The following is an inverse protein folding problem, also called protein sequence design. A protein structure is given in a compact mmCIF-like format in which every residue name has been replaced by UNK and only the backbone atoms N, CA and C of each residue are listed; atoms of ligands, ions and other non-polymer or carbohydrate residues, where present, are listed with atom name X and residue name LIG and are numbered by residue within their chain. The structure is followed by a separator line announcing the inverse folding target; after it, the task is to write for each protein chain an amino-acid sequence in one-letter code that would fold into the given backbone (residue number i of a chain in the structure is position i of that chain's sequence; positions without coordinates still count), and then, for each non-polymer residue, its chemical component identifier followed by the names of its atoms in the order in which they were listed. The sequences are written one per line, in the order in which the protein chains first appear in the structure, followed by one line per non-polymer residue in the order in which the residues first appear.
data_IF_661098664413
#
_entry.id   IF_661098664413
#
_cell.length_a   1.000
_cell.length_b   1.000
_cell.length_c   1.000
_cell.angle_alpha   90.00
_cell.angle_beta   90.00
_cell.angle_gamma   90.00
#
_symmetry.space_group_name_H-M   'P 1'
#
loop_
_entity.id
_entity.type
_entity.pdbx_description
1 polymer ?
#
# COMPACT_ATOMS: atom_id res chain seq x y z
N UNK A 1 -0.22 7.02 -6.33
CA UNK A 1 1.61 6.89 -7.05
C UNK A 1 1.51 5.73 -8.05
N UNK A 2 0.61 4.36 -7.37
CA UNK A 2 0.82 3.41 -8.06
C UNK A 2 -0.10 4.24 -9.82
N UNK A 3 -1.21 4.44 -9.53
CA UNK A 3 -1.74 4.62 -10.66
C UNK A 3 -0.68 5.56 -11.60
N UNK A 4 0.05 6.38 -10.81
CA UNK A 4 0.80 7.02 -11.89
C UNK A 4 1.57 6.28 -13.20
N UNK A 5 2.43 5.30 -11.87
CA UNK A 5 3.22 4.73 -12.06
C UNK A 5 2.58 3.61 -13.46
N UNK A 6 1.96 2.95 -13.52
CA UNK A 6 0.99 2.31 -13.87
C UNK A 6 0.50 2.90 -15.39
N UNK A 7 -0.11 4.15 -15.67
CA UNK A 7 0.26 5.03 -16.77
C UNK A 7 1.11 5.15 -17.84
N UNK A 8 2.44 5.48 -17.21
CA UNK A 8 3.93 5.50 -17.07
C UNK A 8 4.37 4.31 -17.86
N UNK A 9 4.03 3.35 -16.68
CA UNK A 9 4.70 1.62 -17.47
C UNK A 9 3.79 1.55 -18.77
N UNK A 10 2.89 1.81 -19.10
CA UNK A 10 2.14 1.62 -20.46
C UNK A 10 2.58 2.75 -21.97
N UNK A 11 3.45 3.36 -21.48
CA UNK A 11 4.22 4.55 -21.99
C UNK A 11 5.20 3.42 -22.81
N UNK A 12 6.11 4.39 -24.10
CA UNK A 12 7.51 4.10 -24.26
C UNK A 12 8.24 4.83 -23.31
N UNK A 13 9.11 3.61 -23.14
CA UNK A 13 10.27 4.35 -22.01
C UNK A 13 11.07 5.85 -22.12
N UNK A 14 11.40 6.17 -23.43
CA UNK A 14 11.44 7.69 -23.44
C UNK A 14 10.69 8.93 -22.99
N UNK A 15 9.63 8.10 -23.39
CA UNK A 15 8.64 9.06 -22.95
C UNK A 15 7.86 9.57 -21.37
N UNK A 16 8.03 7.91 -20.82
CA UNK A 16 7.98 8.30 -19.64
C UNK A 16 9.01 8.56 -19.00
N UNK A 17 10.31 8.67 -19.04
CA UNK A 17 11.73 9.50 -18.48
C UNK A 17 11.32 10.70 -18.93
N UNK A 18 10.97 10.88 -19.75
CA UNK A 18 11.11 12.24 -20.48
C UNK A 18 9.56 13.34 -19.47
N UNK A 19 8.21 12.58 -19.26
CA UNK A 19 7.65 12.97 -18.18
C UNK A 19 7.92 13.60 -16.83
N UNK A 20 8.76 12.17 -16.49
CA UNK A 20 9.02 12.15 -15.21
C UNK A 20 10.91 13.43 -14.79
N UNK A 21 11.27 13.66 -16.14
CA UNK A 21 12.04 14.65 -16.25
C UNK A 21 11.67 16.21 -15.98
N UNK A 22 9.99 16.14 -16.34
CA UNK A 22 9.71 17.96 -16.14
C UNK A 22 8.49 17.30 -14.55
N UNK A 23 8.47 16.06 -14.12
CA UNK A 23 7.98 16.56 -12.41
C UNK A 23 8.80 16.82 -11.74
N UNK A 24 8.50 17.13 -10.67
CA UNK A 24 9.05 17.52 -9.24
C UNK A 24 10.38 17.04 -9.21
N UNK A 25 11.74 16.57 -8.40
CA UNK A 25 12.41 15.34 -8.27
C UNK A 25 11.71 14.60 -7.39
N UNK A 26 10.77 15.41 -6.37
CA UNK A 26 10.30 14.66 -4.93
C UNK A 26 8.51 13.69 -5.47
N UNK A 27 8.18 14.36 -6.11
CA UNK A 27 7.26 13.46 -6.63
C UNK A 27 8.12 12.10 -8.26
N UNK A 28 8.96 12.37 -8.45
CA UNK A 28 9.55 11.42 -9.45
C UNK A 28 10.16 10.57 -9.06
N UNK A 29 10.80 10.99 -7.92
CA UNK A 29 11.59 9.40 -6.95
C UNK A 29 10.78 8.42 -7.03
N UNK A 30 9.50 8.71 -6.22
CA UNK A 30 8.67 7.60 -6.10
C UNK A 30 8.35 6.64 -7.03
N UNK A 31 7.71 7.22 -8.18
CA UNK A 31 7.45 6.52 -9.64
C UNK A 31 8.35 6.09 -10.32
N UNK A 32 9.61 6.75 -10.40
CA UNK A 32 11.15 5.98 -10.86
C UNK A 32 11.13 4.28 -9.92
N UNK A 33 11.13 4.63 -8.67
CA UNK A 33 11.09 3.24 -8.04
C UNK A 33 10.29 2.43 -7.94
N UNK A 34 8.84 2.71 -8.22
CA UNK A 34 8.05 1.73 -8.62
C UNK A 34 7.83 1.40 -9.95
N UNK A 35 8.57 1.98 -11.35
CA UNK A 35 8.93 1.47 -12.32
C UNK A 35 9.96 0.67 -12.12
N UNK A 36 11.00 0.72 -11.72
CA UNK A 36 11.93 -0.57 -11.24
C UNK A 36 11.74 -1.51 -11.16
N UNK A 37 10.25 -1.86 -10.50
CA UNK A 37 9.97 -3.48 -10.25
C UNK A 37 8.92 -3.97 -11.29
N UNK A 38 9.34 -5.14 -11.35
CA UNK A 38 8.22 -6.24 -12.14
C UNK A 38 6.92 -6.19 -12.26
N UNK A 39 5.57 -5.99 -12.51
CA UNK A 39 4.61 -5.31 -12.83
C UNK A 39 3.99 -6.32 -12.05
N UNK A 40 4.24 -8.06 -12.42
CA UNK A 40 3.93 -9.25 -11.58
C UNK A 40 4.75 -9.87 -10.24
N UNK A 41 4.72 -8.67 -9.37
CA UNK A 41 5.81 -8.43 -8.09
C UNK A 41 5.29 -7.52 -7.35
N UNK A 42 5.13 -8.24 -5.75
CA UNK A 42 5.08 -6.88 -4.52
C UNK A 42 5.43 -5.68 -4.97
N UNK A 43 6.39 -5.16 -5.65
CA UNK A 43 6.92 -4.35 -5.40
C UNK A 43 5.82 -3.47 -7.17
N UNK A 44 5.74 -4.10 -7.88
CA UNK A 44 5.14 -2.95 -8.70
C UNK A 44 3.44 -3.04 -8.56
N UNK A 45 3.01 -3.49 -7.75
CA UNK A 45 1.78 -3.96 -7.24
C UNK A 45 1.29 -2.79 -6.14
N UNK A 46 2.58 -2.49 -5.78
CA UNK A 46 2.43 -1.63 -4.74
C UNK A 46 2.09 -0.07 -4.49
N UNK A 47 1.06 0.37 -3.40
CA UNK A 47 0.85 1.60 -3.58
C UNK A 47 2.14 2.50 -2.27
N UNK A 48 2.68 3.32 -2.51
CA UNK A 48 3.56 3.54 -1.59
C UNK A 48 3.31 4.53 -0.66
N UNK A 49 1.88 5.14 -0.38
CA UNK A 49 1.42 5.93 0.15
C UNK A 49 -0.12 4.92 1.34
N UNK A 50 0.48 4.29 2.08
CA UNK A 50 -0.65 3.71 2.86
C UNK A 50 0.15 4.23 4.31
N UNK A 51 -1.62 4.34 5.62
CA UNK A 51 -1.16 5.14 6.72
C UNK A 51 -0.37 4.03 7.74
N UNK A 52 0.52 5.15 7.69
CA UNK A 52 2.32 4.81 8.07
C UNK A 52 2.03 6.00 9.74
N UNK A 53 2.00 5.30 11.21
CA UNK A 53 2.22 5.66 12.14
C UNK A 53 3.62 5.46 13.15
N UNK A 54 3.77 6.52 13.86
CA UNK A 54 5.10 5.95 15.00
C UNK A 54 4.20 4.94 15.70
N UNK A 55 4.61 4.29 17.21
CA UNK A 55 4.74 3.44 17.48
C UNK A 55 3.90 4.12 19.00
N UNK A 56 4.57 5.65 19.35
CA UNK A 56 4.32 6.57 20.18
C UNK A 56 2.60 7.20 20.16
N UNK A 57 2.43 6.88 18.68
CA UNK A 57 0.99 7.64 18.75
C UNK A 57 -0.15 7.08 19.56
N UNK A 58 -0.99 7.74 19.77
CA UNK A 58 -2.48 6.97 20.06
C UNK A 58 -3.31 6.58 19.44
N UNK A 59 -4.37 5.95 20.08
CA UNK A 59 -5.39 5.10 19.27
C UNK A 59 -6.48 6.40 18.83
N UNK A 60 -6.39 7.42 19.48
CA UNK A 60 -7.00 8.76 18.90
C UNK A 60 -6.23 9.28 17.48
N UNK A 61 -5.31 9.34 17.68
CA UNK A 61 -4.64 10.24 16.36
C UNK A 61 -4.41 8.45 14.99
N UNK A 62 -4.66 7.59 15.88
CA UNK A 62 -4.91 6.76 14.54
C UNK A 62 -5.82 6.70 13.40
N UNK A 63 -7.54 6.57 14.91
CA UNK A 63 -8.50 6.77 14.24
C UNK A 63 -8.93 8.17 13.31
N UNK A 64 -8.42 9.52 13.94
CA UNK A 64 -7.92 10.53 13.04
C UNK A 64 -7.50 10.77 11.70
N UNK A 65 -6.93 9.60 11.50
CA UNK A 65 -5.93 9.72 10.14
C UNK A 65 -7.00 8.85 9.41
N UNK A 66 -7.61 7.87 9.54
CA UNK A 66 -7.86 6.92 9.13
C UNK A 66 -9.71 7.28 8.83
N UNK A 67 -10.04 8.39 9.17
CA UNK A 67 -11.11 8.87 8.97
C UNK A 67 -11.14 9.91 7.73
N UNK A 68 -9.67 10.32 7.71
CA UNK A 68 -9.59 11.48 6.45
C UNK A 68 -10.41 10.97 5.04
N UNK A 69 -10.91 11.80 4.38
CA UNK A 69 -11.79 11.46 2.96
C UNK A 69 -10.68 10.97 2.08
N UNK A 70 -9.96 11.64 1.69
CA UNK A 70 -8.85 11.02 1.05
C UNK A 70 -8.36 9.93 1.25
N UNK A 71 -8.20 9.11 1.96
CA UNK A 71 -8.02 8.04 2.48
C UNK A 71 -9.03 6.72 1.91
N UNK A 72 -8.68 5.66 1.07
CA UNK A 72 -9.83 4.97 0.68
C UNK A 72 -9.98 3.67 1.41
N UNK A 73 -11.17 3.21 1.04
CA UNK A 73 -11.72 2.19 2.11
C UNK A 73 -10.49 0.75 2.37
N UNK A 74 -9.79 0.55 1.67
CA UNK A 74 -8.65 -0.51 1.33
C UNK A 74 -7.47 -0.24 2.59
N UNK A 75 -6.76 1.21 2.24
CA UNK A 75 -5.46 2.15 3.03
C UNK A 75 -6.25 2.07 4.21
N UNK A 76 -7.41 2.53 4.69
CA UNK A 76 -7.78 2.70 5.96
C UNK A 76 -8.21 1.93 6.63
N UNK A 77 -8.31 0.22 6.42
CA UNK A 77 -8.51 -0.56 7.10
C UNK A 77 -7.38 -1.10 7.68
N UNK A 78 -5.78 -0.56 7.56
CA UNK A 78 -4.58 -1.01 7.94
C UNK A 78 -3.75 0.20 8.62
N UNK A 79 -3.23 0.34 9.75
CA UNK A 79 -2.65 1.47 10.00
C UNK A 79 -1.04 0.91 10.27
N UNK A 80 0.02 0.86 9.41
CA UNK A 80 1.09 0.11 9.62
C UNK A 80 2.10 0.94 10.52
N UNK A 81 2.69 0.90 11.43
CA UNK A 81 3.54 1.02 12.34
C UNK A 81 5.37 1.07 12.14
N UNK A 82 5.83 2.20 12.22
CA UNK A 82 7.02 2.23 11.59
C UNK A 82 8.03 3.37 12.27
N UNK A 83 9.31 2.84 13.15
CA UNK A 83 10.01 4.36 13.28
C UNK A 83 10.45 5.42 12.10
N UNK A 84 10.50 6.31 12.87
CA UNK A 84 10.82 7.67 12.03
C UNK A 84 11.73 7.08 10.67
N UNK A 85 11.91 7.61 9.73
CA UNK A 85 11.50 8.45 8.51
C UNK A 85 9.72 7.55 8.92
N UNK A 86 8.73 8.43 8.67
CA UNK A 86 7.09 7.71 8.47
C UNK A 86 7.27 7.90 6.77
N UNK A 87 7.90 8.50 5.91
CA UNK A 87 7.59 8.64 4.70
C UNK A 87 8.69 7.24 3.92
N UNK A 88 7.63 6.70 2.85
CA UNK A 88 8.23 5.58 2.28
C UNK A 88 10.18 6.15 1.30
N UNK A 89 10.70 5.85 1.50
CA UNK A 89 10.79 3.81 2.58
C UNK A 89 11.45 4.55 4.22
N UNK A 90 10.35 3.88 4.73
CA UNK A 90 10.61 4.30 6.46
C UNK A 90 11.82 3.87 6.96
N UNK A 91 11.86 4.34 8.52
CA UNK A 91 12.74 3.70 9.35
C UNK A 91 11.89 2.20 9.17
N UNK A 92 12.66 1.54 10.66
CA UNK A 92 12.09 0.59 10.68
C UNK A 92 10.44 -0.20 10.95
N UNK A 93 10.13 -1.66 10.11
CA UNK A 93 8.73 -1.51 10.33
C UNK A 93 8.81 -2.61 11.53
N UNK A 94 7.64 -2.48 12.41
CA UNK A 94 7.59 -2.52 13.60
C UNK A 94 6.33 -3.80 13.61
N UNK A 95 5.22 -3.68 12.68
CA UNK A 95 3.93 -4.36 12.70
C UNK A 95 3.10 -3.39 12.18
N UNK A 96 1.64 -4.13 12.14
CA UNK A 96 0.33 -3.50 11.60
C UNK A 96 -0.70 -3.60 12.95
N UNK A 97 -1.66 -2.78 12.21
CA UNK A 97 -3.09 -2.89 13.41
C UNK A 97 -4.37 -2.27 12.96
N UNK A 98 -5.07 -4.06 12.76
CA UNK A 98 -6.85 -3.29 11.98
C UNK A 98 -7.24 -2.51 12.57
N UNK A 99 -7.82 -1.59 11.55
CA UNK A 99 -9.12 -0.89 12.27
C UNK A 99 -9.94 -1.51 13.13
N UNK A 100 -10.40 -2.71 13.27
CA UNK A 100 -11.36 -2.85 14.03
C UNK A 100 -10.81 -3.21 15.33
N UNK A 101 -9.47 -3.30 15.54
CA UNK A 101 -8.73 -3.29 17.02
C UNK A 101 -8.51 -2.07 16.93
N UNK A 102 -7.79 -0.73 16.47
CA UNK A 102 -8.44 0.33 17.41
C UNK A 102 -9.43 1.07 17.42
N UNK A 103 -10.30 0.53 16.97
CA UNK A 103 -11.97 0.70 17.66
C UNK A 103 -12.82 0.29 18.98
N UNK A 104 -11.71 -0.70 19.09
CA UNK A 104 -11.84 -1.68 20.95
C UNK A 104 -11.36 -1.15 21.76
N UNK A 105 -9.86 -0.38 21.24
CA UNK A 105 -8.90 0.35 22.52
C UNK A 105 -8.99 1.45 22.85
N UNK A 106 -8.69 2.03 24.33
CA UNK A 106 -8.76 3.01 25.02
C UNK A 106 -7.73 4.05 23.84
N UNK A 107 -8.42 5.31 23.54
CA UNK A 107 -8.19 6.35 22.61
C UNK A 107 -6.55 6.67 22.79
N UNK A 108 -6.63 6.86 24.19
CA UNK A 108 -5.46 7.48 24.88
C UNK A 108 -4.31 6.71 24.86
N UNK A 109 -4.12 5.30 24.84
CA UNK A 109 -2.94 4.43 24.63
C UNK A 109 -2.21 4.36 23.28
N UNK A 110 -1.06 4.28 23.73
CA UNK A 110 -0.19 4.01 22.11
C UNK A 110 -0.52 2.79 21.40
N UNK A 111 -0.52 3.20 19.93
CA UNK A 111 -0.57 1.85 19.42
C UNK A 111 0.37 1.17 19.44
N UNK A 112 1.50 1.22 19.66
CA UNK A 112 3.06 0.05 19.37
C UNK A 112 2.94 -1.13 20.97
N UNK A 113 1.08 -0.67 21.30
CA UNK A 113 0.87 -1.80 22.34
C UNK A 113 0.17 -2.88 21.72
N UNK A 114 -0.65 -2.47 20.52
CA UNK A 114 -1.37 -3.24 20.18
C UNK A 114 -0.98 -4.26 18.35
N UNK A 115 0.47 -4.09 18.55
CA UNK A 115 0.71 -4.35 17.11
C UNK A 115 0.63 -5.92 16.86
N UNK A 116 -0.09 -6.03 15.92
CA UNK A 116 0.02 -7.88 14.75
C UNK A 116 1.63 -7.88 14.26
N UNK A 117 2.12 -8.96 14.79
CA UNK A 117 3.17 -9.04 14.63
C UNK A 117 3.41 -10.47 13.73
N UNK A 118 2.47 -11.13 13.48
CA UNK A 118 2.30 -12.57 13.52
C UNK A 118 2.18 -12.84 11.95
N UNK A 119 2.28 -11.31 10.77
CA UNK A 119 2.49 -11.69 9.32
C UNK A 119 3.66 -11.41 8.96
N UNK A 120 4.56 -12.32 8.48
CA UNK A 120 5.48 -11.32 7.38
C UNK A 120 5.38 -10.65 6.31
N UNK A 121 6.11 -9.82 6.43
CA UNK A 121 6.21 -8.56 5.12
C UNK A 121 6.57 -9.54 3.73
N UNK A 122 5.54 -8.95 2.94
CA UNK A 122 6.28 -9.22 1.70
C UNK A 122 7.65 -8.56 1.40
N UNK A 123 8.69 -9.12 0.53
CA UNK A 123 9.71 -8.17 -0.39
C UNK A 123 9.45 -7.72 -1.77
N UNK A 124 9.81 -6.58 -2.08
CA UNK A 124 9.52 -6.21 -3.55
C UNK A 124 9.53 -7.54 -4.60
N UNK A 125 9.99 -8.47 -4.88
CA UNK A 125 10.29 -9.18 -5.54
C UNK A 125 9.53 -10.53 -5.50
N UNK A 126 8.72 -10.46 -4.68
CA UNK A 126 7.64 -11.40 -3.94
C UNK A 126 6.75 -11.69 -5.60
N UNK A 127 6.60 -12.82 -6.28
CA UNK A 127 5.66 -13.19 -7.10
C UNK A 127 4.23 -12.93 -6.61
N UNK A 128 3.17 -12.39 -7.51
CA UNK A 128 1.61 -12.70 -7.57
C UNK A 128 1.29 -13.75 -6.92
N UNK A 129 1.62 -14.74 -7.25
CA UNK A 129 1.08 -15.88 -6.57
C UNK A 129 1.46 -15.83 -4.50
N UNK A 130 2.83 -15.78 -3.95
CA UNK A 130 3.18 -15.16 -3.38
C UNK A 130 2.25 -13.91 -2.57
N UNK A 131 1.66 -13.32 -2.90
CA UNK A 131 1.00 -12.17 -2.80
C UNK A 131 -0.20 -12.18 -2.18
N UNK A 132 -1.07 -13.07 -3.06
CA UNK A 132 -2.56 -13.25 -3.29
C UNK A 132 -2.53 -14.18 -2.32
N UNK A 133 -1.65 -15.54 -1.85
CA UNK A 133 -1.39 -16.12 -0.83
C UNK A 133 -1.22 -15.75 0.51
N UNK A 134 -0.73 -14.73 0.55
CA UNK A 134 -0.54 -14.46 1.67
C UNK A 134 -1.82 -13.66 2.00
N UNK A 135 -2.49 -12.39 1.42
CA UNK A 135 -3.64 -11.85 1.43
C UNK A 135 -4.64 -13.09 2.01
N UNK A 136 -4.78 -14.00 1.04
CA UNK A 136 -5.81 -14.88 1.15
C UNK A 136 -5.77 -15.81 2.86
N UNK A 137 -4.21 -16.08 3.50
CA UNK A 137 -3.90 -16.80 4.38
C UNK A 137 -4.53 -16.40 5.86
N UNK A 138 -4.05 -14.69 5.70
CA UNK A 138 -4.15 -14.36 6.81
C UNK A 138 -5.79 -13.21 6.51
N UNK A 139 -6.28 -13.61 5.83
CA UNK A 139 -7.66 -12.34 5.41
C UNK A 139 -7.43 -11.07 5.77
N UNK A 140 -6.53 -10.71 4.70
CA UNK A 140 -6.16 -9.25 4.54
C UNK A 140 -6.57 -8.36 3.41
N UNK A 141 -6.76 -7.04 3.58
CA UNK A 141 -7.07 -5.99 3.30
C UNK A 141 -5.92 -5.56 2.15
N UNK A 142 -4.61 -5.44 2.75
CA UNK A 142 -3.71 -4.98 2.30
C UNK A 142 -2.74 -5.70 3.30
N UNK A 143 -0.92 -5.85 2.77
CA UNK A 143 -0.30 -6.51 3.11
C UNK A 143 1.33 -6.09 2.78
N UNK A 144 2.09 -5.86 3.92
CA UNK A 144 3.38 -4.86 4.01
C UNK A 144 4.21 -5.43 2.95
N UNK A 145 5.00 -4.71 2.35
CA UNK A 145 6.31 -4.73 1.65
C UNK A 145 7.61 -4.31 1.89
N UNK A 146 8.43 -4.37 2.64
CA UNK A 146 9.92 -4.14 3.15
C UNK A 146 11.16 -4.36 2.04
N UNK A 147 11.97 -3.50 2.12
CA UNK A 147 13.45 -4.12 2.03
C UNK A 147 14.44 -4.88 2.95
N UNK A 148 15.55 -5.59 2.36
CA UNK A 148 16.25 -5.92 3.25
C UNK A 148 16.40 -5.57 4.31
N UNK A 149 16.35 -4.04 4.79
CA UNK A 149 16.73 -3.10 6.14
C UNK A 149 15.08 -3.21 6.99
N UNK A 150 14.48 -4.64 6.60
CA UNK A 150 13.53 -3.98 7.29
C UNK A 150 12.26 -2.89 7.09
N UNK A 151 12.76 -2.11 6.00
CA UNK A 151 11.71 -0.67 6.22
C UNK A 151 10.72 -0.69 5.00
N UNK A 152 9.67 -0.26 5.58
CA UNK A 152 8.05 -0.26 4.58
C UNK A 152 8.38 0.10 3.59
N UNK A 153 8.76 -0.33 2.52
CA UNK A 153 8.60 0.63 1.05
C UNK A 153 7.24 1.00 0.86
N UNK A 154 5.98 0.24 0.71
CA UNK A 154 4.89 0.38 0.47
C UNK A 154 3.53 -0.76 1.04
N UNK A 155 2.77 -1.00 0.47
CA UNK A 155 1.95 -2.19 0.74
C UNK A 155 1.23 -2.08 -0.51
N UNK A 156 0.65 -3.80 -0.63
CA UNK A 156 -0.03 -4.63 -1.33
C UNK A 156 -1.57 -4.92 -0.96
N UNK A 157 -2.61 -4.21 -2.06
CA UNK A 157 -3.79 -4.50 -1.38
C UNK A 157 -4.73 -5.13 -2.54
N UNK A 158 -5.65 -5.51 -2.19
CA UNK A 158 -6.50 -6.59 -2.26
C UNK A 158 -7.07 -6.19 -4.08
N UNK A 159 -7.86 -5.07 -3.74
CA UNK A 159 -7.89 -4.84 -5.17
C UNK A 159 -6.94 -4.19 -6.04
N UNK A 160 -6.12 -3.41 -5.80
CA UNK A 160 -4.86 -3.62 -7.04
C UNK A 160 -4.43 -5.49 -7.28
N UNK A 161 -4.63 -6.06 -6.26
CA UNK A 161 -4.31 -7.51 -6.79
C UNK A 161 -5.94 -7.61 -7.61
N UNK A 162 -6.92 -7.88 -7.33
CA UNK A 162 -8.39 -8.38 -8.29
C UNK A 162 -8.32 -6.98 -9.63
N UNK A 163 -7.59 -6.01 -9.65
CA UNK A 163 -7.75 -5.22 -10.86
C UNK A 163 -6.47 -6.11 -12.04
N UNK A 164 -5.44 -6.27 -11.22
CA UNK A 164 -4.48 -6.75 -12.31
C UNK A 164 -5.01 -8.20 -12.30
N UNK A 165 -5.46 -8.80 -12.17
CA UNK A 165 -5.83 -10.15 -12.36
C UNK A 165 -7.02 -10.38 -13.21
N UNK A 166 -7.84 -9.77 -12.72
CA UNK A 166 -9.37 -9.46 -13.62
C UNK A 166 -9.26 -8.83 -15.04
N UNK A 167 -9.57 -9.14 -16.02
CA UNK A 167 -9.79 -8.47 -17.85
C UNK A 167 -9.57 -6.98 -17.74
N UNK A 168 -9.12 -6.63 -18.58
CA UNK A 168 -8.67 -5.03 -18.66
C UNK A 168 -10.10 -4.20 -18.63
N UNK A 169 -11.55 -4.84 -19.40
CA UNK A 169 -12.46 -4.60 -19.70
C UNK A 169 -13.72 -4.48 -18.57
N UNK A 170 -13.33 -5.46 -17.29
CA UNK A 170 -13.87 -5.57 -16.16
C UNK A 170 -15.16 -4.74 -15.49
N UNK A 171 -14.60 -3.32 -15.39
CA UNK A 171 -15.30 -2.30 -15.33
C UNK A 171 -15.90 -1.49 -16.36
N UNK A 172 -16.32 -2.15 -17.57
CA UNK A 172 -16.83 -1.53 -18.65
C UNK A 172 -18.30 -2.41 -18.44
N UNK A 173 -18.18 -3.52 -18.55
CA UNK A 173 -19.14 -5.18 -18.64
C UNK A 173 -20.33 -4.10 -17.30
N UNK A 174 -20.09 -3.50 -16.41
CA UNK A 174 -21.48 -3.52 -14.89
C UNK A 174 -21.98 -2.34 -15.80
N UNK A 175 -21.56 -1.56 -16.76
CA UNK A 175 -22.66 -0.11 -17.29
C UNK A 175 -23.78 -0.64 -18.25
N UNK A 176 -23.54 -1.64 -18.50
CA UNK A 176 -24.50 -2.45 -19.46
C UNK A 176 -25.55 -3.53 -18.66
N UNK A 177 -25.55 -3.70 -17.55
CA UNK A 177 -26.17 -4.41 -16.83
C UNK A 177 -27.92 -3.67 -16.25
N UNK A 178 -27.52 -2.29 -15.77
CA UNK A 178 -28.45 -1.63 -15.25
C UNK A 178 -29.83 -0.90 -16.10
N UNK A 179 -29.82 -0.93 -17.69
CA UNK A 179 -30.72 -0.76 -18.34
C UNK A 179 -31.82 -1.03 -19.04
N UNK A 180 -31.93 -2.05 -18.67
CA UNK A 180 -33.02 -3.56 -18.06
C UNK A 180 -33.96 -2.64 -17.27
#
# INVERSE_FOLDING_TARGET
PDDAADLLAALPPDRAETLLQLMRPDDAEPLRRLLSYDENTAGGLMTTEPVILAPEDTVAEALAVVRREEITAALAATVYVCRPPLETPTGKYLGMIHIQRLLREPPHESIGRYLDKAIDPLRPEAPLGQVTRTLATYNLISAPVVDEGERLLGVVTVDDVLDHILPEDWREERHEVTDE
#
